data_IF_600821103708
#
_entry.id   IF_600821103708
#
_cell.length_a   1.000
_cell.length_b   1.000
_cell.length_c   1.000
_cell.angle_alpha   90.00
_cell.angle_beta   90.00
_cell.angle_gamma   90.00
#
_symmetry.space_group_name_H-M   'P 1'
#
loop_
_entity.id
_entity.type
_entity.pdbx_description
1 polymer ?
#
# COMPACT_ATOMS: atom_id res chain seq x y z
N UNK A 1 -1.80 12.86 13.50
CA UNK A 1 -2.82 12.52 13.18
C UNK A 1 -2.45 12.49 11.07
N UNK A 2 -3.24 11.03 10.47
CA UNK A 2 -2.81 11.20 8.84
C UNK A 2 -3.95 11.84 8.49
N UNK A 3 -4.58 12.78 7.71
CA UNK A 3 -5.81 13.36 7.03
C UNK A 3 -5.75 13.67 6.18
N UNK A 4 -6.93 13.37 5.23
CA UNK A 4 -6.32 13.93 3.54
C UNK A 4 -8.26 13.78 3.27
N UNK A 5 -8.40 14.36 2.21
CA UNK A 5 -9.34 14.13 1.33
C UNK A 5 -9.13 13.76 -0.01
N UNK A 6 -9.81 12.83 -0.53
CA UNK A 6 -10.15 12.27 -1.97
C UNK A 6 -11.05 12.04 -2.73
N UNK A 7 -10.71 12.57 -4.02
CA UNK A 7 -12.31 12.57 -4.67
C UNK A 7 -11.92 12.12 -6.04
N UNK A 8 -13.01 11.12 -6.66
CA UNK A 8 -12.91 10.19 -7.66
C UNK A 8 -14.08 10.20 -8.10
N UNK A 9 -14.01 9.51 -9.38
CA UNK A 9 -15.04 9.45 -10.32
C UNK A 9 -16.32 8.30 -9.18
N UNK A 10 -17.52 8.41 -9.78
CA UNK A 10 -18.40 7.64 -9.10
C UNK A 10 -18.61 6.69 -10.02
N UNK A 11 -18.18 6.41 -10.95
CA UNK A 11 -18.18 5.31 -11.84
C UNK A 11 -16.42 4.13 -11.50
N UNK A 12 -15.58 4.76 -10.70
CA UNK A 12 -13.95 4.37 -11.18
C UNK A 12 -13.82 2.40 -10.54
N UNK A 13 -15.16 2.27 -9.79
CA UNK A 13 -15.33 0.98 -9.41
C UNK A 13 -14.10 0.77 -8.10
N UNK A 14 -13.52 -0.64 -7.87
CA UNK A 14 -12.36 -0.84 -6.71
C UNK A 14 -12.13 -2.51 -7.31
N UNK A 15 -11.14 -2.91 -7.31
CA UNK A 15 -9.92 -4.00 -7.57
C UNK A 15 -9.31 -4.02 -6.14
N UNK A 16 -10.17 -4.67 -5.29
CA UNK A 16 -9.31 -5.31 -3.54
C UNK A 16 -8.66 -6.45 -3.95
N UNK A 17 -9.20 -7.42 -4.90
CA UNK A 17 -8.76 -8.84 -4.93
C UNK A 17 -7.20 -8.82 -5.27
N UNK A 18 -6.67 -8.04 -6.21
CA UNK A 18 -5.45 -7.75 -6.62
C UNK A 18 -4.34 -7.83 -5.39
N UNK A 19 -4.66 -6.67 -4.67
CA UNK A 19 -4.26 -6.38 -3.59
C UNK A 19 -4.22 -7.29 -2.37
N UNK A 20 -5.65 -7.84 -1.86
CA UNK A 20 -5.47 -9.01 -0.90
C UNK A 20 -4.90 -10.25 -1.25
N UNK A 21 -4.59 -11.14 -2.65
CA UNK A 21 -3.96 -12.07 -3.04
C UNK A 21 -2.19 -11.37 -3.35
N UNK A 22 -2.40 -10.36 -3.21
CA UNK A 22 -0.28 -10.17 -3.75
C UNK A 22 -0.04 -8.97 -2.98
N UNK A 23 -0.70 -8.32 -2.08
CA UNK A 23 -0.15 -7.30 -1.21
C UNK A 23 0.82 -6.16 -2.55
N UNK A 24 1.41 -5.30 -1.61
CA UNK A 24 2.27 -4.16 -2.46
C UNK A 24 3.72 -4.59 -2.18
N UNK A 25 4.54 -4.47 -3.35
CA UNK A 25 6.28 -5.08 -3.69
C UNK A 25 6.50 -4.43 -2.60
N UNK A 26 6.14 -3.03 -2.11
CA UNK A 26 7.30 -2.57 -0.76
C UNK A 26 6.09 -1.85 0.23
N UNK A 27 6.91 -1.96 1.69
CA UNK A 27 6.65 -1.97 2.73
C UNK A 27 6.90 -1.08 3.05
N UNK A 28 6.71 -0.09 4.01
CA UNK A 28 6.95 1.35 5.09
C UNK A 28 6.99 0.26 6.71
N UNK A 29 8.26 0.22 6.78
CA UNK A 29 8.39 0.23 8.46
C UNK A 29 9.55 1.27 9.19
N UNK A 30 9.48 0.71 10.33
CA UNK A 30 10.58 1.74 11.08
C UNK A 30 11.36 0.92 11.54
N UNK A 31 12.62 1.64 11.38
CA UNK A 31 14.04 0.78 11.89
C UNK A 31 14.78 2.28 12.34
N UNK A 32 15.48 2.00 13.40
CA UNK A 32 16.25 2.53 14.01
C UNK A 32 15.99 4.20 14.12
N UNK A 33 14.31 4.12 14.80
CA UNK A 33 13.45 5.07 14.63
C UNK A 33 13.30 5.97 13.43
N UNK A 34 13.65 5.45 12.29
CA UNK A 34 13.54 6.28 10.85
C UNK A 34 12.22 5.31 10.12
N UNK A 35 11.53 5.89 9.22
CA UNK A 35 10.77 5.51 8.45
C UNK A 35 11.29 5.16 6.79
N UNK A 36 11.42 3.88 6.76
CA UNK A 36 12.64 2.73 5.76
C UNK A 36 10.83 2.55 4.49
N UNK A 37 11.47 2.50 3.77
CA UNK A 37 10.53 2.03 2.24
C UNK A 37 11.48 0.82 2.18
N UNK A 38 10.78 -0.44 1.91
CA UNK A 38 11.74 -1.79 1.69
C UNK A 38 11.01 -2.87 0.32
N UNK A 39 11.86 -4.08 0.22
CA UNK A 39 11.29 -4.62 -0.63
C UNK A 39 10.36 -5.77 0.05
N UNK A 40 9.33 -5.99 -0.07
CA UNK A 40 8.10 -6.82 0.88
C UNK A 40 9.00 -8.48 0.13
N UNK A 41 9.04 -8.93 1.50
CA UNK A 41 9.74 -10.31 1.27
C UNK A 41 8.73 -11.44 1.00
N UNK A 42 7.58 -11.17 1.25
CA UNK A 42 6.59 -12.03 0.48
C UNK A 42 6.00 -11.78 -0.97
N UNK A 43 6.28 -10.94 -1.42
CA UNK A 43 6.07 -10.40 -2.73
C UNK A 43 6.27 -11.68 -4.15
N UNK A 44 5.48 -12.06 -4.51
CA UNK A 44 5.55 -13.12 -5.39
C UNK A 44 5.04 -12.63 -6.92
N UNK A 45 6.11 -12.27 -8.25
CA UNK A 45 4.94 -11.83 -8.85
C UNK A 45 4.00 -12.19 -9.75
#
# INVERSE_FOLDING_TARGET
PFIFLALYPADAGHDYGTIAEKGFSRIVVEENGKAVVKDNPKWKE
#
